data_IF_226889180629
#
_entry.id   IF_226889180629
#
_cell.length_a   1.000
_cell.length_b   1.000
_cell.length_c   1.000
_cell.angle_alpha   90.00
_cell.angle_beta   90.00
_cell.angle_gamma   90.00
#
_symmetry.space_group_name_H-M   'P 1'
#
loop_
_entity.id
_entity.type
_entity.pdbx_description
1 polymer ?
#
# COMPACT_ATOMS: atom_id res chain seq x y z
N UNK A 1 -23.76 -2.76 -7.81
CA UNK A 1 -23.15 -4.15 -8.75
C UNK A 1 -24.51 -4.63 -8.60
N UNK A 2 -25.02 -5.42 -9.56
CA UNK A 2 -26.36 -6.45 -9.16
C UNK A 2 -25.33 -7.89 -8.86
N UNK A 3 -26.27 -9.04 -8.28
CA UNK A 3 -25.61 -10.38 -8.28
C UNK A 3 -25.08 -10.98 -9.13
N UNK A 4 -25.93 -10.85 -10.32
CA UNK A 4 -25.48 -11.61 -12.27
C UNK A 4 -24.08 -11.10 -12.45
N UNK A 5 -23.76 -9.62 -11.90
CA UNK A 5 -22.97 -9.26 -12.50
C UNK A 5 -21.51 -9.78 -11.70
N UNK A 6 -21.91 -9.58 -10.50
CA UNK A 6 -20.82 -10.25 -9.79
C UNK A 6 -20.44 -11.53 -9.97
N UNK A 7 -21.12 -12.68 -9.91
CA UNK A 7 -20.85 -13.86 -10.01
C UNK A 7 -20.03 -14.46 -11.84
N UNK A 8 -20.68 -13.20 -12.89
CA UNK A 8 -20.25 -13.71 -14.24
C UNK A 8 -18.76 -12.67 -13.91
N UNK A 9 -18.15 -11.68 -12.92
CA UNK A 9 -16.86 -11.71 -12.98
C UNK A 9 -15.63 -12.24 -12.12
N UNK A 10 -16.30 -13.05 -11.07
CA UNK A 10 -15.90 -13.91 -10.50
C UNK A 10 -15.81 -15.53 -11.72
N UNK A 11 -16.49 -15.64 -12.26
CA UNK A 11 -16.56 -16.95 -13.14
C UNK A 11 -15.30 -16.47 -14.34
N UNK A 12 -15.17 -15.35 -14.61
CA UNK A 12 -13.42 -14.58 -15.70
C UNK A 12 -12.63 -15.10 -14.62
N UNK A 13 -12.47 -15.33 -13.36
CA UNK A 13 -11.30 -15.27 -12.46
C UNK A 13 -11.14 -14.07 -12.16
N UNK A 14 -11.41 -13.12 -11.89
CA UNK A 14 -10.88 -12.09 -10.92
C UNK A 14 -11.00 -12.14 -9.40
N UNK A 15 -9.77 -11.90 -8.93
CA UNK A 15 -9.72 -12.30 -6.93
C UNK A 15 -10.69 -11.35 -6.54
N UNK A 16 -10.54 -10.09 -7.10
CA UNK A 16 -11.21 -9.08 -6.54
C UNK A 16 -12.27 -8.15 -7.29
N UNK A 17 -13.24 -8.32 -6.68
CA UNK A 17 -14.31 -7.18 -7.27
C UNK A 17 -14.70 -6.24 -6.17
N UNK A 18 -14.97 -5.03 -6.27
CA UNK A 18 -14.78 -3.77 -5.96
C UNK A 18 -16.71 -3.64 -5.66
N UNK A 19 -16.99 -3.88 -4.77
CA UNK A 19 -18.18 -3.55 -4.53
C UNK A 19 -18.65 -1.78 -3.96
N UNK A 20 -19.38 -0.94 -4.80
CA UNK A 20 -19.74 0.37 -4.41
C UNK A 20 -20.86 0.66 -3.90
N UNK A 21 -20.90 1.41 -2.63
CA UNK A 21 -22.29 1.44 -2.01
C UNK A 21 -21.95 3.08 -1.76
N UNK A 22 -23.16 4.16 -2.04
CA UNK A 22 -23.25 5.45 -2.06
C UNK A 22 -24.13 5.67 -0.71
N UNK A 23 -23.53 6.68 -0.21
CA UNK A 23 -24.36 7.12 0.88
C UNK A 23 -24.06 8.39 1.34
N UNK A 24 -25.45 9.39 1.76
CA UNK A 24 -25.38 10.47 2.30
C UNK A 24 -24.44 10.98 3.59
N UNK A 25 -23.32 11.74 3.32
CA UNK A 25 -22.25 12.31 4.80
C UNK A 25 -22.85 13.68 4.74
N UNK A 26 -23.50 14.30 4.59
CA UNK A 26 -23.40 15.91 5.22
C UNK A 26 -23.50 16.35 6.27
N UNK A 27 -23.33 15.55 7.75
CA UNK A 27 -23.05 15.79 8.66
C UNK A 27 -21.84 15.61 9.40
N UNK A 28 -20.83 14.83 7.95
CA UNK A 28 -19.32 14.18 7.89
C UNK A 28 -18.56 15.20 7.47
N UNK A 29 -17.41 15.25 8.38
CA UNK A 29 -16.16 15.89 7.48
C UNK A 29 -14.98 14.60 7.47
N UNK A 30 -14.50 14.88 6.67
CA UNK A 30 -12.89 13.52 6.43
C UNK A 30 -12.89 12.57 7.52
N UNK A 31 -12.46 13.62 8.30
CA UNK A 31 -12.19 13.36 9.97
C UNK A 31 -12.77 12.82 10.63
N UNK A 32 -14.21 13.45 10.52
CA UNK A 32 -14.74 12.51 11.31
C UNK A 32 -15.33 11.15 10.62
N UNK A 33 -15.77 10.68 9.56
CA UNK A 33 -16.19 9.88 8.94
C UNK A 33 -14.69 9.29 9.00
N UNK A 34 -13.40 9.60 9.24
CA UNK A 34 -12.55 8.43 9.01
C UNK A 34 -12.20 7.65 11.03
N UNK A 35 -12.50 8.79 11.94
CA UNK A 35 -12.64 8.34 13.09
C UNK A 35 -13.86 7.53 13.39
N UNK A 36 -14.92 7.42 12.91
CA UNK A 36 -15.63 6.69 12.77
C UNK A 36 -15.79 5.08 12.34
N UNK A 37 -14.85 5.04 11.34
CA UNK A 37 -15.01 3.94 10.61
C UNK A 37 -13.57 3.29 10.45
N UNK A 38 -12.53 3.83 11.02
CA UNK A 38 -10.97 3.30 11.29
C UNK A 38 -10.64 2.71 12.78
N UNK A 39 -12.05 3.38 13.79
CA UNK A 39 -11.96 2.99 14.74
C UNK A 39 -10.27 3.91 15.75
N UNK A 40 -10.52 3.81 17.07
CA UNK A 40 -9.45 4.60 18.30
C UNK A 40 -8.34 4.09 17.87
N UNK A 41 -7.87 2.93 17.35
CA UNK A 41 -6.80 2.04 17.58
C UNK A 41 -6.23 1.28 16.26
N UNK A 42 -6.81 1.98 15.36
CA UNK A 42 -6.76 0.90 14.27
C UNK A 42 -5.13 1.27 13.53
N UNK A 43 -4.38 0.61 14.13
CA UNK A 43 -2.97 0.66 13.46
C UNK A 43 -3.57 0.00 11.59
N UNK A 44 -2.30 0.60 10.56
CA UNK A 44 -2.58 0.85 9.47
C UNK A 44 -3.47 0.95 8.64
N UNK A 45 -4.05 1.96 9.41
CA UNK A 45 -5.34 2.78 9.02
C UNK A 45 -5.16 4.54 7.96
N UNK A 46 -5.68 4.79 7.19
CA UNK A 46 -5.09 6.41 6.37
C UNK A 46 -6.15 6.85 6.31
N UNK A 47 -6.22 8.53 6.05
CA UNK A 47 -6.71 9.41 5.33
C UNK A 47 -5.75 10.04 4.73
N UNK A 48 -6.04 10.48 3.49
CA UNK A 48 -5.46 10.93 2.65
C UNK A 48 -6.58 12.28 2.07
N UNK A 49 -6.13 13.71 2.49
CA UNK A 49 -6.90 14.46 1.85
C UNK A 49 -6.21 15.82 0.53
N UNK A 50 -6.47 16.13 0.16
CA UNK A 50 -6.12 16.69 -0.13
C UNK A 50 -6.12 18.33 -0.25
N UNK A 51 -5.26 19.14 0.25
CA UNK A 51 -5.38 20.64 0.83
C UNK A 51 -5.31 21.67 -0.40
N UNK A 52 -4.68 21.13 -1.41
CA UNK A 52 -4.28 22.17 -2.56
C UNK A 52 -4.55 21.74 -3.72
N UNK A 53 -4.53 22.16 -4.77
CA UNK A 53 -4.72 21.89 -6.09
C UNK A 53 -6.26 22.37 -6.84
N UNK A 54 -6.90 23.57 -6.72
CA UNK A 54 -8.15 23.74 -7.24
C UNK A 54 -9.19 22.73 -7.18
N UNK A 55 -10.11 22.96 -7.54
CA UNK A 55 -11.04 22.50 -8.11
C UNK A 55 -11.46 21.09 -8.75
N UNK A 56 -9.99 20.93 -9.51
CA UNK A 56 -9.88 19.49 -9.94
C UNK A 56 -9.66 18.05 -9.63
N UNK A 57 -8.45 18.62 -8.07
CA UNK A 57 -8.16 17.98 -7.55
C UNK A 57 -8.44 17.45 -6.10
N UNK A 58 -9.09 18.88 -4.93
CA UNK A 58 -9.19 18.72 -4.07
C UNK A 58 -10.56 18.06 -3.89
N UNK A 59 -10.94 17.11 -4.97
CA UNK A 59 -12.54 16.22 -4.93
C UNK A 59 -12.81 15.11 -3.87
N UNK A 60 -11.67 15.04 -3.65
CA UNK A 60 -11.75 13.44 -3.13
C UNK A 60 -10.82 13.26 -1.69
N UNK A 61 -11.58 13.02 -0.23
CA UNK A 61 -10.81 12.72 0.18
C UNK A 61 -10.40 10.68 0.64
N UNK A 62 -9.49 9.99 0.66
CA UNK A 62 -9.75 8.92 0.59
C UNK A 62 -9.45 8.02 2.21
N UNK A 63 -9.82 7.30 2.36
CA UNK A 63 -9.80 6.59 4.15
C UNK A 63 -9.53 5.11 3.74
N UNK A 64 -8.87 4.85 4.30
CA UNK A 64 -8.39 3.46 3.76
C UNK A 64 -8.45 2.41 5.34
N UNK A 65 -9.36 1.53 5.73
CA UNK A 65 -9.78 1.34 6.95
C UNK A 65 -8.47 0.05 7.31
N UNK A 66 -8.62 -0.19 8.19
CA UNK A 66 -7.08 -0.80 9.14
C UNK A 66 -6.89 -2.54 8.54
N UNK A 67 -5.52 -2.49 7.83
CA UNK A 67 -5.52 -3.12 6.82
C UNK A 67 -5.27 -4.73 7.59
N UNK A 68 -5.50 -5.97 7.36
CA UNK A 68 -5.42 -7.04 8.20
C UNK A 68 -3.94 -7.77 7.40
N UNK A 69 -3.52 -7.75 6.41
CA UNK A 69 -2.64 -7.69 5.67
C UNK A 69 -1.41 -6.61 5.39
N UNK A 70 -0.49 -6.99 6.47
CA UNK A 70 1.13 -5.59 6.30
C UNK A 70 2.45 -6.30 5.51
N UNK A 71 2.70 -5.66 4.74
CA UNK A 71 3.60 -5.99 4.01
C UNK A 71 5.21 -5.19 4.93
N UNK A 72 5.71 -5.56 4.97
CA UNK A 72 7.39 -4.94 5.58
C UNK A 72 8.62 -5.44 5.43
N UNK A 73 9.73 -4.01 4.53
CA UNK A 73 10.93 -4.36 3.53
C UNK A 73 11.61 -3.95 4.92
N UNK A 74 12.63 -4.26 5.12
CA UNK A 74 13.83 -4.13 5.66
C UNK A 74 14.74 -4.52 4.83
N UNK A 75 15.41 -3.60 4.11
CA UNK A 75 16.86 -4.14 2.90
C UNK A 75 16.34 -5.00 2.31
N UNK A 76 16.72 -6.29 2.12
CA UNK A 76 16.36 -6.98 1.65
C UNK A 76 15.40 -8.12 1.96
N UNK A 77 15.11 -8.17 3.17
CA UNK A 77 14.24 -8.53 4.15
C UNK A 77 12.68 -8.80 3.70
N UNK A 78 11.45 -9.25 3.30
CA UNK A 78 10.11 -8.97 3.32
C UNK A 78 9.85 -10.13 3.55
N UNK A 79 8.71 -8.87 4.67
CA UNK A 79 7.76 -9.90 5.75
C UNK A 79 6.37 -9.84 5.43
N UNK A 80 6.15 -10.64 5.29
CA UNK A 80 4.25 -10.26 4.94
C UNK A 80 3.47 -10.44 6.35
N UNK A 81 2.51 -10.06 7.33
CA UNK A 81 1.92 -10.31 8.31
C UNK A 81 0.33 -10.28 8.10
N UNK A 82 -0.93 -11.26 8.39
CA UNK A 82 -1.93 -11.11 8.51
C UNK A 82 -1.90 -11.27 10.23
N UNK A 83 -3.30 -10.13 10.19
CA UNK A 83 -3.84 -10.09 11.37
C UNK A 83 -2.63 -10.16 12.15
N UNK A 84 -1.40 -9.32 12.66
CA UNK A 84 -0.21 -9.44 13.03
C UNK A 84 0.35 -10.57 13.42
N UNK A 85 0.02 -11.63 12.67
CA UNK A 85 1.20 -12.81 12.84
C UNK A 85 2.00 -12.88 11.30
N UNK A 86 3.10 -13.01 11.77
CA UNK A 86 3.98 -13.40 10.56
C UNK A 86 3.76 -14.26 9.54
N UNK A 87 3.05 -14.41 8.67
CA UNK A 87 2.70 -15.76 7.60
C UNK A 87 3.74 -16.19 6.41
N UNK A 88 4.37 -14.93 6.06
CA UNK A 88 5.85 -15.61 5.24
C UNK A 88 6.98 -14.46 5.18
N UNK A 89 8.20 -15.01 5.11
CA UNK A 89 9.35 -14.29 5.31
C UNK A 89 9.95 -14.65 3.82
N UNK A 90 10.60 -13.55 2.91
CA UNK A 90 11.05 -14.15 1.73
C UNK A 90 12.35 -12.62 1.92
N UNK A 91 13.81 -13.13 1.37
CA UNK A 91 14.61 -12.45 0.84
C UNK A 91 14.50 -12.17 -0.49
N UNK A 92 14.69 -11.24 -1.00
CA UNK A 92 14.86 -11.00 -2.13
C UNK A 92 15.50 -9.94 -2.60
N UNK A 93 16.88 -9.94 -3.59
CA UNK A 93 17.98 -8.91 -3.92
C UNK A 93 17.14 -7.82 -4.81
N UNK A 94 15.72 -7.76 -5.22
CA UNK A 94 14.89 -6.50 -5.63
C UNK A 94 13.60 -6.47 -5.04
N UNK A 95 13.48 -6.05 -3.58
CA UNK A 95 12.42 -5.50 -3.14
C UNK A 95 11.10 -5.08 -3.71
N UNK A 96 11.78 -3.84 -4.40
CA UNK A 96 11.04 -2.44 -5.61
C UNK A 96 10.13 -3.91 -6.47
N UNK A 97 11.13 -4.88 -7.43
CA UNK A 97 10.67 -5.40 -8.21
C UNK A 97 9.65 -6.50 -7.63
N UNK A 98 9.84 -7.10 -6.46
CA UNK A 98 8.99 -7.87 -5.57
C UNK A 98 7.66 -7.17 -5.56
N UNK A 99 7.70 -6.00 -5.01
CA UNK A 99 6.30 -5.11 -4.82
C UNK A 99 5.49 -4.90 -5.97
N UNK A 100 6.32 -4.61 -7.20
CA UNK A 100 5.68 -4.50 -8.63
C UNK A 100 5.08 -5.80 -9.14
N UNK A 101 5.76 -6.95 -8.89
CA UNK A 101 5.39 -7.96 -9.02
C UNK A 101 3.68 -8.99 -8.49
N UNK A 102 4.09 -8.46 -6.93
CA UNK A 102 2.72 -8.53 -5.74
C UNK A 102 1.70 -7.63 -6.17
N UNK A 103 1.85 -6.44 -6.93
CA UNK A 103 0.79 -5.78 -6.92
C UNK A 103 0.37 -5.95 -8.05
N UNK A 104 0.63 -6.75 -9.51
CA UNK A 104 0.32 -7.40 -10.74
C UNK A 104 -0.32 -8.91 -10.21
N UNK A 105 -0.45 -9.04 -9.44
CA UNK A 105 -1.10 -10.25 -8.91
C UNK A 105 -2.82 -9.99 -8.19
N UNK A 106 -2.65 -9.00 -7.99
CA UNK A 106 -4.35 -8.21 -7.81
C UNK A 106 -4.97 -7.86 -8.91
N UNK A 107 -5.49 -9.23 -9.09
CA UNK A 107 -6.42 -9.23 -10.36
C UNK A 107 -8.19 -8.10 -9.96
N UNK A 108 -8.15 -7.15 -10.08
CA UNK A 108 -9.00 -5.89 -9.61
C UNK A 108 -10.03 -5.98 -10.94
N UNK A 109 -11.13 -6.05 -10.75
CA UNK A 109 -12.46 -6.48 -12.03
C UNK A 109 -12.53 -4.93 -12.41
N UNK A 110 -12.23 -4.19 -13.69
CA UNK A 110 -12.72 -3.42 -14.22
C UNK A 110 -14.42 -3.20 -13.89
N UNK A 111 -14.60 -2.15 -13.81
CA UNK A 111 -15.98 -1.70 -13.49
C UNK A 111 -16.72 -0.37 -13.56
N UNK A 112 -17.48 -0.07 -14.57
CA UNK A 112 -17.79 1.41 -14.75
C UNK A 112 -18.48 1.99 -13.63
N UNK A 113 -18.12 3.39 -13.86
CA UNK A 113 -18.49 4.09 -13.01
C UNK A 113 -18.15 4.02 -11.13
N UNK A 114 -16.74 3.04 -11.31
CA UNK A 114 -15.79 3.74 -10.17
C UNK A 114 -14.92 4.57 -9.97
N UNK A 115 -14.73 5.42 -8.98
CA UNK A 115 -13.61 6.12 -8.97
C UNK A 115 -12.17 5.41 -9.30
N UNK A 116 -10.96 6.41 -9.93
CA UNK A 116 -9.75 6.21 -9.99
C UNK A 116 -8.85 5.66 -9.20
N UNK A 117 -9.12 5.24 -8.04
CA UNK A 117 -8.84 4.44 -6.78
C UNK A 117 -9.89 3.97 -5.89
N UNK A 118 -9.72 2.71 -6.40
CA UNK A 118 -10.44 1.73 -5.76
C UNK A 118 -9.84 0.59 -4.74
N UNK A 119 -8.78 0.88 -4.19
CA UNK A 119 -7.93 -0.26 -3.76
C UNK A 119 -6.72 -0.45 -3.98
N UNK A 120 -5.79 -0.85 -2.73
CA UNK A 120 -4.38 -1.54 -3.82
C UNK A 120 -3.24 -1.51 -2.67
N UNK A 121 -2.38 -1.24 -2.99
CA UNK A 121 -0.90 -1.36 -1.78
C UNK A 121 -0.75 0.24 -1.66
N UNK A 122 -0.96 0.48 -0.19
CA UNK A 122 -0.70 1.68 0.25
C UNK A 122 0.26 1.93 1.00
N UNK A 123 1.28 2.51 1.46
CA UNK A 123 2.05 2.58 2.41
C UNK A 123 3.08 3.86 2.27
N UNK A 124 4.45 3.66 3.09
CA UNK A 124 5.25 4.25 3.26
C UNK A 124 6.61 4.11 2.78
N UNK A 125 7.62 4.80 2.38
CA UNK A 125 9.33 4.34 2.17
C UNK A 125 9.92 5.71 2.77
N UNK A 126 10.26 4.46 4.03
CA UNK A 126 11.74 5.48 4.63
C UNK A 126 12.32 6.00 3.31
N UNK A 127 13.51 6.71 4.25
CA UNK A 127 14.70 7.53 3.58
C UNK A 127 15.80 6.46 2.97
N UNK A 128 15.70 5.43 3.64
CA UNK A 128 16.49 4.55 2.96
C UNK A 128 16.43 3.71 1.87
N UNK A 129 15.01 4.19 1.44
CA UNK A 129 14.58 3.08 0.50
C UNK A 129 15.37 3.57 -0.86
N UNK A 130 16.29 4.96 -0.48
CA UNK A 130 17.55 5.36 -1.91
C UNK A 130 18.02 4.38 -2.13
N UNK A 131 18.46 3.20 -1.34
CA UNK A 131 19.57 2.45 -0.82
C UNK A 131 19.41 1.25 -2.10
N UNK A 132 18.07 1.01 -1.70
CA UNK A 132 17.40 0.09 -2.96
C UNK A 132 17.55 0.23 -4.68
N UNK A 133 17.26 1.92 -4.73
CA UNK A 133 17.31 2.14 -6.05
C UNK A 133 18.48 2.93 -6.24
N UNK A 134 19.69 3.37 -5.87
CA UNK A 134 20.95 3.92 -6.15
C UNK A 134 22.06 3.55 -5.64
N UNK A 135 22.47 2.48 -6.56
CA UNK A 135 23.54 1.66 -6.45
C UNK A 135 24.72 1.85 -5.13
N UNK A 136 25.59 3.51 -5.67
CA UNK A 136 26.23 3.91 -4.98
C UNK A 136 25.92 3.48 -3.23
N UNK A 137 25.04 3.74 -3.16
CA UNK A 137 24.44 4.02 -1.48
C UNK A 137 23.73 2.60 -1.03
N UNK A 138 24.30 1.85 -1.48
CA UNK A 138 23.68 0.40 -1.13
C UNK A 138 24.60 -0.29 -0.10
N UNK A 139 24.18 -0.74 0.73
CA UNK A 139 24.76 -1.72 1.48
C UNK A 139 26.08 -2.21 1.53
N UNK A 140 25.81 -2.85 0.84
CA UNK A 140 27.39 -3.37 -0.22
C UNK A 140 28.53 -2.64 -0.61
N UNK A 141 28.61 -1.29 -0.62
CA UNK A 141 29.54 -0.67 -1.00
C UNK A 141 29.81 0.02 -0.55
N UNK A 142 28.63 0.22 1.04
CA UNK A 142 28.94 0.78 2.26
C UNK A 142 29.98 0.25 3.07
N UNK A 143 29.89 -1.21 2.92
CA UNK A 143 30.32 -2.24 4.11
C UNK A 143 31.84 -2.27 3.49
N UNK A 144 32.33 -2.10 1.86
CA UNK A 144 33.25 -2.44 1.48
C UNK A 144 34.29 -0.95 1.45
N UNK A 145 33.67 0.05 1.57
CA UNK A 145 34.70 1.27 1.84
C UNK A 145 34.69 1.43 3.64
N UNK A 146 34.77 0.59 4.10
CA UNK A 146 34.88 0.93 5.71
C UNK A 146 36.20 -0.37 5.80
N UNK A 147 37.58 -0.04 4.91
CA UNK A 147 38.70 -0.09 5.18
C UNK A 147 38.89 0.49 6.47
N UNK A 148 39.38 -0.03 7.38
CA UNK A 148 39.60 0.85 8.43
C UNK A 148 40.80 1.56 8.26
N UNK A 149 40.81 2.90 8.70
CA UNK A 149 41.71 3.70 8.26
C UNK A 149 43.36 3.80 9.65
N UNK A 150 42.89 2.93 10.22
CA UNK A 150 44.20 2.58 11.41
C UNK A 150 44.63 0.93 11.44
N UNK A 151 44.61 0.88 10.03
CA UNK A 151 45.98 -0.33 9.68
C UNK A 151 46.97 0.16 8.98
N UNK A 152 47.72 0.91 8.96
CA UNK A 152 49.14 1.62 8.35
C UNK A 152 49.85 1.16 10.13
N UNK A 153 51.06 0.41 9.38
CA UNK A 153 52.23 0.40 10.21
C UNK A 153 53.11 1.67 10.67
#
# INVERSE_FOLDING_TARGET
MQVETFQELAAKGYKRIPLVKEILADLDTPLSAYRKVAGKDSDYSYLFESVQGGEKWGRYSIIGLPSRKVIKIREHQITIEVDGDEVEHIESRDPLGWVESYRKEFGVAECEGLPRFTGGLVGCFGYDTVRLIEKRLSYAELNSNKTDPLQNP
#
